data_IF_816355647959
#
_entry.id   IF_816355647959
#
_cell.length_a   1.000
_cell.length_b   1.000
_cell.length_c   1.000
_cell.angle_alpha   90.00
_cell.angle_beta   90.00
_cell.angle_gamma   90.00
#
_symmetry.space_group_name_H-M   'P 1'
#
loop_
_entity.id
_entity.type
_entity.pdbx_description
1 polymer ?
#
# COMPACT_ATOMS: atom_id res chain seq x y z
N UNK A 1 20.85 32.94 -18.45
CA UNK A 1 20.90 32.31 -17.09
C UNK A 1 19.88 31.81 -16.66
N UNK A 2 19.06 31.08 -16.58
CA UNK A 2 17.58 30.22 -15.96
C UNK A 2 18.38 30.27 -14.35
N UNK A 3 17.89 30.97 -13.59
CA UNK A 3 18.41 30.21 -12.08
C UNK A 3 17.30 28.69 -11.71
N UNK A 4 18.31 27.57 -11.85
CA UNK A 4 17.11 26.38 -11.71
C UNK A 4 16.79 26.99 -9.60
N UNK A 5 15.96 27.64 -9.79
CA UNK A 5 15.43 27.90 -8.20
C UNK A 5 15.10 26.55 -7.83
N UNK A 6 15.85 25.56 -7.01
CA UNK A 6 15.38 24.58 -6.56
C UNK A 6 13.62 24.60 -5.75
N UNK A 7 13.29 23.58 -6.06
CA UNK A 7 11.75 23.89 -5.87
C UNK A 7 11.74 23.74 -4.66
N UNK A 8 10.86 25.03 -3.91
CA UNK A 8 10.07 25.21 -2.38
C UNK A 8 9.22 24.39 -2.16
N UNK A 9 8.47 23.99 -2.63
CA UNK A 9 7.19 22.94 -2.26
C UNK A 9 7.29 22.03 -3.37
N UNK A 10 6.14 20.64 -2.63
CA UNK A 10 6.48 19.41 -3.72
C UNK A 10 5.68 19.51 -4.67
N UNK A 11 4.37 20.43 -5.03
CA UNK A 11 3.94 21.12 -6.18
C UNK A 11 4.94 21.44 -7.58
N UNK A 12 5.78 22.38 -6.82
CA UNK A 12 6.61 23.52 -7.35
C UNK A 12 7.71 21.86 -8.51
N UNK A 13 8.15 21.24 -7.50
CA UNK A 13 8.55 20.04 -7.47
C UNK A 13 8.06 19.04 -9.05
N UNK A 14 7.18 18.99 -8.74
CA UNK A 14 6.35 18.08 -9.76
C UNK A 14 6.31 18.66 -11.02
N UNK A 15 5.96 20.26 -11.10
CA UNK A 15 5.73 20.93 -11.92
C UNK A 15 7.30 21.30 -12.46
N UNK A 16 7.88 21.40 -12.09
CA UNK A 16 9.90 21.29 -12.38
C UNK A 16 10.01 20.40 -13.66
N UNK A 17 9.72 18.92 -13.14
CA UNK A 17 10.09 17.71 -13.39
C UNK A 17 9.36 17.54 -14.36
N UNK A 18 7.77 17.84 -14.38
CA UNK A 18 6.94 17.56 -15.71
C UNK A 18 7.41 18.42 -16.70
N UNK A 19 7.78 19.65 -16.38
CA UNK A 19 8.55 20.52 -17.65
C UNK A 19 9.94 19.91 -18.40
N UNK A 20 10.35 19.39 -17.12
CA UNK A 20 12.29 18.95 -17.58
C UNK A 20 11.52 17.62 -18.46
N UNK A 21 10.87 16.56 -18.36
CA UNK A 21 10.26 15.61 -19.26
C UNK A 21 9.99 15.47 -20.89
N UNK A 22 8.94 16.99 -20.89
CA UNK A 22 8.05 17.34 -22.08
C UNK A 22 9.49 18.12 -22.73
N UNK A 23 10.49 18.57 -21.93
CA UNK A 23 11.42 19.11 -23.00
C UNK A 23 12.58 18.10 -23.38
N UNK A 24 12.39 16.90 -23.00
CA UNK A 24 13.37 16.24 -23.45
C UNK A 24 12.18 14.84 -24.17
N UNK A 25 11.19 15.30 -24.60
CA UNK A 25 10.47 13.95 -25.49
C UNK A 25 9.91 12.93 -24.52
N UNK A 26 10.14 12.95 -22.77
CA UNK A 26 9.78 11.57 -22.37
C UNK A 26 8.04 11.67 -22.32
N UNK A 27 7.39 10.52 -21.61
CA UNK A 27 6.00 10.53 -21.88
C UNK A 27 5.94 11.35 -20.50
N UNK A 28 4.74 12.03 -20.21
CA UNK A 28 4.39 12.46 -19.10
C UNK A 28 3.93 11.85 -18.14
N UNK A 29 4.25 12.11 -16.45
CA UNK A 29 3.54 11.37 -15.56
C UNK A 29 2.72 10.76 -15.59
N UNK A 30 2.44 9.18 -15.39
CA UNK A 30 1.14 8.65 -14.80
C UNK A 30 0.88 9.19 -12.98
N UNK A 31 0.25 10.13 -13.13
CA UNK A 31 -0.08 10.79 -11.80
C UNK A 31 -0.80 9.82 -10.68
N UNK A 32 -1.52 9.08 -11.31
CA UNK A 32 -2.07 7.73 -10.20
C UNK A 32 -0.87 6.97 -9.35
N UNK A 33 0.06 6.97 -10.01
CA UNK A 33 1.06 5.46 -9.98
C UNK A 33 2.28 6.97 -9.60
N UNK A 34 2.35 8.65 -9.39
CA UNK A 34 3.51 9.18 -8.62
C UNK A 34 3.40 9.36 -7.04
N UNK A 35 4.25 9.47 -6.79
CA UNK A 35 4.26 9.09 -5.03
C UNK A 35 5.40 10.02 -4.58
N UNK A 36 5.39 10.31 -2.81
CA UNK A 36 6.67 10.94 -2.64
C UNK A 36 6.25 10.07 -1.35
N UNK A 37 7.65 10.16 0.09
CA UNK A 37 7.86 10.06 1.37
C UNK A 37 8.71 11.17 1.86
N UNK A 38 7.80 11.57 2.86
CA UNK A 38 8.46 12.63 3.78
C UNK A 38 9.33 12.05 4.52
N UNK A 39 10.51 12.93 5.25
CA UNK A 39 11.52 12.39 6.03
C UNK A 39 11.21 11.62 7.31
N UNK A 40 9.78 12.32 8.29
CA UNK A 40 9.01 12.18 9.49
C UNK A 40 8.81 10.66 9.31
N UNK A 41 7.97 10.17 7.94
CA UNK A 41 7.79 9.05 7.33
C UNK A 41 8.86 7.65 7.67
N UNK A 42 9.88 8.42 6.86
CA UNK A 42 10.93 7.27 6.31
C UNK A 42 11.96 6.74 7.65
N UNK A 43 11.89 7.82 8.35
CA UNK A 43 12.85 7.42 9.72
C UNK A 43 11.91 6.21 10.73
N UNK A 44 10.21 6.24 10.40
CA UNK A 44 9.66 5.27 11.18
C UNK A 44 9.34 4.06 10.45
N UNK A 45 9.55 3.94 9.08
CA UNK A 45 9.38 2.46 8.37
C UNK A 45 9.53 1.43 8.61
N UNK A 46 11.36 1.22 9.12
CA UNK A 46 11.86 0.14 9.84
C UNK A 46 11.11 -0.34 11.09
N UNK A 47 10.84 0.38 11.87
CA UNK A 47 10.27 0.23 13.55
C UNK A 47 8.97 -0.54 13.48
N UNK A 48 8.18 0.07 12.58
CA UNK A 48 6.90 -0.05 12.29
C UNK A 48 6.97 -1.70 11.91
N UNK A 49 7.69 -1.76 10.55
CA UNK A 49 7.58 -3.06 9.72
C UNK A 49 7.93 -4.08 11.37
N UNK A 50 8.99 -3.78 12.04
CA UNK A 50 9.74 -5.00 13.04
C UNK A 50 8.49 -4.72 14.02
N UNK A 51 7.98 -3.90 14.67
CA UNK A 51 6.65 -4.26 15.64
C UNK A 51 5.77 -4.98 14.72
N UNK A 52 5.27 -4.94 13.83
CA UNK A 52 4.30 -5.22 12.34
C UNK A 52 4.50 -6.94 12.88
N UNK A 53 6.23 -7.51 12.49
CA UNK A 53 6.33 -8.72 12.32
C UNK A 53 6.11 -8.96 14.02
N UNK A 54 6.93 -8.57 14.92
CA UNK A 54 6.85 -8.99 16.32
C UNK A 54 5.25 -9.24 16.91
N UNK A 55 3.93 -8.45 16.45
CA UNK A 55 2.98 -8.73 16.35
C UNK A 55 2.60 -9.56 15.74
N UNK A 56 2.36 -10.18 14.54
CA UNK A 56 2.11 -11.44 14.16
C UNK A 56 2.51 -12.29 14.49
N UNK A 57 3.81 -12.77 14.91
CA UNK A 57 5.15 -13.56 15.54
C UNK A 57 3.74 -13.95 16.91
N UNK A 58 3.93 -12.76 17.53
CA UNK A 58 3.20 -13.07 18.59
C UNK A 58 1.73 -13.64 18.82
N UNK A 59 1.11 -13.45 17.57
CA UNK A 59 -0.55 -13.81 17.84
C UNK A 59 -0.59 -15.04 17.74
N UNK A 60 0.27 -15.56 16.78
CA UNK A 60 0.26 -17.01 16.13
C UNK A 60 0.02 -18.50 17.10
N UNK A 61 1.08 -18.19 17.72
CA UNK A 61 0.67 -19.33 19.30
C UNK A 61 -0.71 -19.21 19.84
N UNK A 62 -1.07 -17.94 20.02
CA UNK A 62 -2.32 -17.55 21.06
C UNK A 62 -3.34 -18.54 20.19
N UNK A 63 -3.41 -18.19 19.24
CA UNK A 63 -4.28 -18.76 18.12
C UNK A 63 -4.20 -19.86 18.24
N UNK A 64 -3.18 -20.63 17.87
CA UNK A 64 -3.16 -22.12 17.39
C UNK A 64 -2.95 -23.01 19.15
N UNK A 65 -2.67 -22.60 20.09
CA UNK A 65 -3.47 -23.19 21.34
C UNK A 65 -5.17 -22.70 21.61
N UNK A 66 -5.33 -21.94 21.59
CA UNK A 66 -6.95 -21.63 20.76
C UNK A 66 -7.75 -22.32 19.95
N UNK A 67 -6.90 -23.47 19.27
CA UNK A 67 -7.51 -24.14 17.94
C UNK A 67 -7.95 -23.72 16.82
N UNK A 68 -7.32 -22.51 16.72
CA UNK A 68 -7.90 -21.18 15.24
C UNK A 68 -7.29 -21.66 14.02
N UNK A 69 -6.91 -22.86 13.51
CA UNK A 69 -6.06 -23.35 12.26
C UNK A 69 -7.23 -23.09 11.12
N UNK A 70 -7.44 -21.90 10.71
CA UNK A 70 -6.09 -21.71 9.93
C UNK A 70 -5.21 -20.48 9.91
N UNK A 71 -5.52 -19.61 10.81
CA UNK A 71 -4.90 -18.72 11.24
C UNK A 71 -3.46 -18.76 11.46
N UNK A 72 -3.01 -19.15 12.37
CA UNK A 72 -1.66 -19.66 12.84
C UNK A 72 -0.81 -19.39 11.64
N UNK A 73 -1.43 -20.42 10.42
CA UNK A 73 -0.47 -20.74 9.14
C UNK A 73 -0.41 -19.83 8.48
N UNK A 74 -1.52 -18.65 8.26
CA UNK A 74 -1.95 -17.59 7.43
C UNK A 74 -0.78 -16.57 8.38
N UNK A 75 -0.20 -16.01 9.17
CA UNK A 75 0.29 -15.31 10.19
C UNK A 75 1.78 -15.21 9.67
N UNK A 76 1.83 -17.28 10.27
CA UNK A 76 3.45 -17.34 9.55
C UNK A 76 4.17 -17.30 8.78
N UNK A 77 3.14 -17.16 7.30
CA UNK A 77 3.03 -16.63 5.96
C UNK A 77 3.20 -15.61 5.58
N UNK A 78 2.62 -14.82 6.15
CA UNK A 78 2.39 -13.02 6.14
C UNK A 78 3.62 -12.50 7.20
N UNK A 79 4.18 -13.10 7.80
CA UNK A 79 5.33 -13.16 8.77
C UNK A 79 6.66 -13.18 8.00
N UNK A 80 6.57 -14.81 7.26
CA UNK A 80 7.95 -14.57 6.01
C UNK A 80 8.09 -13.83 4.70
N UNK A 81 6.49 -13.50 4.14
CA UNK A 81 6.43 -12.08 3.46
C UNK A 81 7.08 -10.96 4.03
N UNK A 82 6.69 -10.63 4.68
CA UNK A 82 6.82 -8.95 5.65
C UNK A 82 8.45 -9.23 6.05
N UNK A 83 9.36 -10.21 6.24
CA UNK A 83 10.45 -10.28 6.53
C UNK A 83 11.14 -10.23 5.04
N UNK A 84 10.80 -10.39 4.19
CA UNK A 84 11.76 -10.62 2.85
C UNK A 84 11.15 -9.19 2.15
N UNK A 85 10.58 -8.55 2.73
CA UNK A 85 10.22 -7.01 1.86
C UNK A 85 10.95 -5.42 2.35
N UNK A 86 11.59 -5.50 2.05
CA UNK A 86 12.35 -4.51 2.82
C UNK A 86 11.63 -2.67 3.17
N UNK A 87 12.35 -2.13 4.07
CA UNK A 87 11.61 -1.17 4.55
C UNK A 87 11.54 0.32 3.90
N UNK A 88 12.18 0.19 2.95
CA UNK A 88 12.42 0.81 1.40
C UNK A 88 13.25 0.67 0.23
N UNK A 89 12.58 0.99 -1.24
CA UNK A 89 12.03 1.90 -1.42
C UNK A 89 10.58 1.85 -0.56
N UNK A 90 9.68 3.30 -0.31
CA UNK A 90 8.57 3.43 -0.04
C UNK A 90 8.13 4.69 -0.53
N UNK A 91 6.69 5.11 0.28
CA UNK A 91 6.00 6.19 0.26
C UNK A 91 5.18 6.38 1.59
N UNK A 92 4.98 8.18 1.50
CA UNK A 92 3.95 8.20 2.55
C UNK A 92 2.77 7.54 1.86
N UNK A 93 1.83 7.33 3.20
CA UNK A 93 0.43 7.12 2.92
C UNK A 93 -0.42 8.07 2.55
N UNK A 94 -0.51 9.28 3.05
CA UNK A 94 -1.14 10.32 2.40
C UNK A 94 -0.99 10.78 1.03
N UNK A 95 -1.78 10.47 0.00
CA UNK A 95 -1.70 11.11 -1.31
C UNK A 95 -1.02 11.88 -1.52
N UNK A 96 0.41 12.57 -1.63
CA UNK A 96 1.55 13.04 -1.82
C UNK A 96 1.49 13.39 -3.46
N UNK A 97 0.81 12.81 -4.17
CA UNK A 97 0.93 13.19 -5.83
C UNK A 97 0.42 14.34 -6.69
N UNK A 98 0.45 15.16 -6.95
CA UNK A 98 0.45 16.78 -7.91
C UNK A 98 -1.23 16.43 -7.90
N UNK A 99 -1.98 16.02 -8.49
CA UNK A 99 -3.24 15.88 -8.15
C UNK A 99 -4.19 15.73 -7.33
N UNK A 100 -3.85 15.24 -6.18
CA UNK A 100 -4.18 15.23 -4.74
C UNK A 100 -3.90 16.94 -4.06
N UNK A 101 -2.67 17.36 -4.06
CA UNK A 101 -1.88 18.08 -3.51
C UNK A 101 -3.12 19.86 -4.37
N UNK A 102 -2.80 19.45 -5.67
CA UNK A 102 -3.28 20.86 -6.64
C UNK A 102 -5.24 21.05 -5.72
N UNK A 103 -6.11 20.07 -4.99
CA UNK A 103 -7.14 20.03 -4.81
C UNK A 103 -6.78 20.76 -3.32
N UNK A 104 -5.53 20.52 -2.83
CA UNK A 104 -5.19 20.65 -1.36
C UNK A 104 -4.22 21.74 -0.92
N UNK A 105 -4.19 22.67 -1.27
CA UNK A 105 -2.64 23.48 -1.49
C UNK A 105 -2.03 23.89 -0.01
N UNK A 106 -3.48 23.78 1.22
CA UNK A 106 -3.04 23.62 2.56
C UNK A 106 -2.15 22.42 2.80
N UNK A 107 -2.38 21.21 2.20
CA UNK A 107 -1.44 20.42 2.91
C UNK A 107 0.05 19.99 1.76
N UNK A 108 0.25 21.60 1.06
CA UNK A 108 1.54 21.35 0.21
C UNK A 108 2.68 21.24 0.96
N UNK A 109 3.65 20.28 1.20
CA UNK A 109 4.35 20.08 2.22
C UNK A 109 5.73 20.60 1.28
N UNK A 110 6.98 21.45 2.10
CA UNK A 110 7.92 22.26 1.64
C UNK A 110 8.67 20.90 1.09
N UNK A 111 9.81 21.14 0.16
CA UNK A 111 10.60 20.35 -0.19
C UNK A 111 11.51 20.10 0.97
N UNK A 112 12.02 20.48 1.65
CA UNK A 112 12.88 19.93 2.96
C UNK A 112 12.40 18.87 3.74
N UNK A 113 10.54 18.84 3.69
CA UNK A 113 10.27 17.63 4.58
C UNK A 113 10.31 16.39 3.85
N UNK A 114 10.47 16.52 2.16
CA UNK A 114 10.88 15.22 1.20
C UNK A 114 11.75 14.66 1.24
N UNK A 115 11.94 12.97 1.57
CA UNK A 115 13.39 12.29 1.68
C UNK A 115 13.32 11.79 0.48
N UNK A 116 12.13 11.33 -0.29
CA UNK A 116 12.15 11.43 -1.66
C UNK A 116 10.89 11.03 -2.31
N UNK A 117 10.74 11.13 -4.31
CA UNK A 117 9.46 11.50 -4.47
C UNK A 117 9.81 10.52 -6.06
N UNK A 118 8.96 10.08 -6.56
CA UNK A 118 8.77 9.23 -7.89
C UNK A 118 7.31 8.99 -8.58
N UNK A 119 8.20 8.45 -9.40
CA UNK A 119 6.91 7.90 -10.66
C UNK A 119 6.83 6.39 -10.67
N UNK A 120 5.88 5.55 -10.29
CA UNK A 120 6.25 3.69 -11.26
C UNK A 120 5.23 3.83 -12.59
N UNK A 121 5.85 2.99 -13.15
CA UNK A 121 5.00 2.14 -14.56
C UNK A 121 3.58 1.67 -13.70
N UNK A 122 2.49 1.60 -14.62
CA UNK A 122 1.19 0.99 -14.01
C UNK A 122 1.66 -0.15 -14.33
N UNK A 123 1.53 -0.98 -12.94
CA UNK A 123 2.06 -2.48 -12.64
C UNK A 123 0.27 -2.96 -13.54
N UNK A 124 0.91 -4.76 -13.98
CA UNK A 124 -0.16 -5.47 -14.46
C UNK A 124 -0.59 -6.35 -13.44
N UNK A 125 -0.57 -6.28 -12.19
CA UNK A 125 -1.27 -7.02 -10.57
C UNK A 125 -1.66 -6.26 -9.85
N UNK A 126 -2.45 -7.26 -8.93
CA UNK A 126 -3.57 -6.76 -7.56
C UNK A 126 -2.43 -7.66 -7.14
N UNK A 127 -2.28 -7.31 -5.58
CA UNK A 127 -1.89 -8.35 -4.62
C UNK A 127 -2.85 -8.45 -3.66
N UNK A 128 -2.68 -9.72 -3.03
CA UNK A 128 -3.89 -10.49 -2.14
C UNK A 128 -2.72 -11.24 -1.12
N UNK A 129 -3.49 -10.12 0.22
CA UNK A 129 -2.99 -11.05 1.49
C UNK A 129 -4.24 -11.82 1.93
N UNK A 130 -4.04 -13.51 1.92
CA UNK A 130 -5.09 -13.75 2.52
C UNK A 130 -4.78 -15.27 3.00
N UNK A 131 -5.56 -15.53 3.55
CA UNK A 131 -5.25 -16.53 5.18
C UNK A 131 -4.00 -18.14 4.24
N UNK A 132 -4.67 -18.24 2.78
CA UNK A 132 -3.75 -18.77 2.32
C UNK A 132 -2.16 -18.48 2.02
N UNK A 133 -1.85 -17.44 1.81
CA UNK A 133 -0.70 -16.25 1.95
C UNK A 133 -0.84 -15.17 0.98
N UNK A 134 0.35 -14.67 0.27
CA UNK A 134 0.08 -13.98 -0.27
C UNK A 134 0.95 -13.95 -1.78
N UNK A 135 -0.39 -13.56 -2.77
CA UNK A 135 -0.24 -13.22 -4.27
C UNK A 135 -0.86 -12.83 -4.76
N UNK A 136 0.10 -12.85 -5.94
CA UNK A 136 0.10 -11.20 -7.34
C UNK A 136 -0.89 -11.76 -8.11
N UNK A 137 -1.56 -11.36 -8.47
CA UNK A 137 -2.90 -11.66 -9.55
C UNK A 137 -2.79 -10.89 -10.78
N UNK A 138 -3.05 -11.12 -11.95
CA UNK A 138 -2.94 -10.47 -13.04
C UNK A 138 -4.05 -9.42 -13.13
N UNK A 139 -3.74 -8.66 -12.91
CA UNK A 139 -4.80 -7.10 -13.47
C UNK A 139 -5.74 -7.58 -14.81
N UNK A 140 -7.53 -7.17 -15.11
CA UNK A 140 -7.36 -7.02 -16.22
C UNK A 140 -8.68 -6.14 -15.98
N UNK A 141 -8.89 -4.91 -16.81
CA UNK A 141 -9.61 -4.22 -16.90
C UNK A 141 -11.48 -4.81 -16.58
N UNK A 142 -11.72 -3.68 -15.44
CA UNK A 142 -13.52 -3.91 -14.70
C UNK A 142 -12.92 -5.17 -13.57
N UNK A 143 -11.51 -5.62 -13.21
CA UNK A 143 -11.87 -6.15 -11.83
C UNK A 143 -12.40 -5.29 -10.51
N UNK A 144 -12.79 -6.15 -9.96
CA UNK A 144 -13.56 -5.31 -8.57
C UNK A 144 -13.18 -6.37 -7.34
N UNK A 145 -13.41 -6.12 -6.55
CA UNK A 145 -12.88 -6.71 -4.78
C UNK A 145 -14.11 -8.10 -5.55
N UNK A 146 -15.11 -8.34 -5.86
CA UNK A 146 -15.73 -9.58 -5.74
C UNK A 146 -15.07 -10.52 -6.73
N UNK A 147 -15.00 -9.99 -7.79
CA UNK A 147 -13.92 -10.28 -9.26
C UNK A 147 -13.07 -11.04 -8.41
N UNK A 148 -12.04 -10.74 -7.83
CA UNK A 148 -11.06 -11.04 -6.72
C UNK A 148 -10.89 -11.91 -5.90
N UNK A 149 -12.32 -11.74 -5.33
CA UNK A 149 -12.22 -12.56 -4.09
C UNK A 149 -12.88 -14.27 -4.81
N UNK A 150 -13.59 -14.32 -5.81
CA UNK A 150 -14.38 -16.01 -6.83
C UNK A 150 -13.22 -16.32 -7.52
N UNK A 151 -12.15 -15.72 -7.68
CA UNK A 151 -10.55 -16.38 -8.41
C UNK A 151 -9.74 -16.79 -6.82
N UNK A 152 -10.01 -16.12 -6.02
CA UNK A 152 -9.17 -16.69 -5.02
C UNK A 152 -9.87 -18.48 -4.74
N UNK A 153 -9.25 -19.39 -3.86
CA UNK A 153 -9.81 -20.64 -3.49
C UNK A 153 -10.75 -20.39 -2.23
N UNK A 154 -12.06 -21.03 -1.84
CA UNK A 154 -12.21 -20.18 -0.77
C UNK A 154 -11.79 -20.44 0.49
N UNK A 155 -11.24 -21.15 0.80
CA UNK A 155 -10.14 -21.42 2.45
C UNK A 155 -9.52 -20.01 2.15
N UNK A 156 -9.14 -19.32 0.91
CA UNK A 156 -8.20 -17.83 1.14
C UNK A 156 -9.07 -16.80 2.29
N UNK A 157 -10.30 -16.84 2.33
CA UNK A 157 -11.23 -15.91 2.93
C UNK A 157 -12.52 -16.57 4.15
N UNK A 158 -11.85 -17.84 4.02
CA UNK A 158 -12.72 -18.72 4.68
C UNK A 158 -13.44 -18.42 6.66
N UNK A 159 -14.50 -18.10 6.86
CA UNK A 159 -14.92 -17.29 7.91
C UNK A 159 -14.08 -15.83 8.84
N UNK A 160 -13.90 -15.42 7.49
CA UNK A 160 -13.63 -13.92 7.66
C UNK A 160 -14.58 -12.81 6.86
N UNK A 161 -15.35 -12.21 7.48
CA UNK A 161 -16.28 -11.00 7.07
C UNK A 161 -15.33 -9.59 6.75
N UNK A 162 -14.70 -9.47 6.20
CA UNK A 162 -14.29 -8.08 5.98
C UNK A 162 -12.35 -8.51 5.45
N UNK A 163 -12.45 -7.76 4.63
CA UNK A 163 -11.31 -7.21 4.02
C UNK A 163 -11.11 -5.47 3.76
N UNK A 164 -9.16 -5.60 3.79
CA UNK A 164 -9.27 -3.82 3.57
C UNK A 164 -8.20 -4.09 2.27
N UNK A 165 -8.76 -2.94 1.79
CA UNK A 165 -8.48 -2.55 0.26
C UNK A 165 -7.47 -1.31 -0.03
N UNK A 166 -6.39 -1.43 -0.23
CA UNK A 166 -5.81 -0.16 -0.42
C UNK A 166 -5.46 0.10 -1.70
N UNK A 167 -5.52 0.94 -2.57
CA UNK A 167 -5.24 1.90 -3.75
C UNK A 167 -4.03 2.17 -3.90
N UNK A 168 -3.55 1.82 -5.21
CA UNK A 168 -2.31 2.41 -5.78
C UNK A 168 -1.98 4.03 -4.82
N UNK A 169 -2.45 4.60 -4.63
CA UNK A 169 -2.44 5.85 -3.88
C UNK A 169 -2.41 5.95 -2.38
N UNK A 170 -2.46 4.72 -1.97
CA UNK A 170 -2.23 4.21 -0.07
C UNK A 170 -3.64 4.22 0.48
N UNK A 171 -4.50 5.09 0.33
CA UNK A 171 -5.74 5.26 0.17
C UNK A 171 -6.46 3.74 0.88
N UNK A 172 -6.86 3.44 2.34
CA UNK A 172 -7.00 2.22 2.73
C UNK A 172 -8.76 2.33 3.32
N UNK A 173 -9.32 1.03 2.86
CA UNK A 173 -10.81 1.02 3.82
C UNK A 173 -10.68 -0.10 3.27
N UNK A 174 -11.72 -0.15 4.48
CA UNK A 174 -12.50 -1.60 5.10
C UNK A 174 -13.35 -1.90 3.68
N UNK A 175 -14.17 -3.17 3.70
CA UNK A 175 -14.89 -4.02 3.05
C UNK A 175 -15.75 -4.68 3.34
N UNK A 176 -16.91 -5.14 3.57
CA UNK A 176 -17.32 -6.85 4.01
C UNK A 176 -17.08 -7.27 2.83
N UNK A 177 -16.93 -8.81 2.95
CA UNK A 177 -16.41 -9.68 2.02
C UNK A 177 -17.75 -10.97 2.33
N UNK A 178 -18.34 -11.19 3.37
CA UNK A 178 -19.14 -12.69 3.69
C UNK A 178 -20.82 -11.91 2.78
N UNK A 179 -21.35 -13.15 2.84
CA UNK A 179 -22.44 -12.97 1.55
C UNK A 179 -23.93 -11.84 2.79
N UNK A 180 -23.79 -11.95 3.57
CA UNK A 180 -24.06 -11.39 4.46
C UNK A 180 -24.02 -9.18 4.40
N UNK A 181 -22.46 -8.80 4.69
CA UNK A 181 -22.06 -7.63 4.36
C UNK A 181 -21.38 -7.52 2.70
N UNK A 182 -21.81 -8.35 2.07
CA UNK A 182 -20.97 -8.27 0.95
C UNK A 182 -20.66 -6.60 0.15
N UNK A 183 -19.58 -5.40 0.02
CA UNK A 183 -19.33 -4.47 -0.55
C UNK A 183 -18.30 -4.63 -1.69
N UNK A 184 -18.73 -4.97 -3.07
CA UNK A 184 -17.93 -4.48 -3.88
C UNK A 184 -17.08 -3.08 -4.40
N UNK A 185 -16.19 -2.92 -4.66
CA UNK A 185 -15.52 -1.70 -5.27
C UNK A 185 -14.44 -2.44 -6.28
N UNK A 186 -14.09 -1.27 -7.73
CA UNK A 186 -13.02 -1.72 -8.22
C UNK A 186 -11.97 -1.66 -7.85
N UNK A 187 -11.11 -2.50 -8.59
CA UNK A 187 -9.77 -2.27 -8.23
C UNK A 187 -8.97 -1.68 -9.21
N UNK A 188 -8.26 -0.65 -8.42
CA UNK A 188 -6.63 -0.63 -9.89
C UNK A 188 -5.42 -1.30 -9.81
N UNK A 189 -4.79 -1.57 -11.29
CA UNK A 189 -3.87 -1.89 -10.95
C UNK A 189 -3.21 -1.77 -9.83
N UNK A 190 -2.00 -2.44 -9.41
CA UNK A 190 -0.97 -1.87 -8.19
C UNK A 190 -1.76 -2.09 -6.91
N UNK A 191 -3.07 -2.12 -7.21
CA UNK A 191 -4.62 -1.84 -5.69
C UNK A 191 -3.96 -3.57 -4.84
N UNK A 192 -3.64 -3.53 -3.48
CA UNK A 192 -3.25 -4.38 -2.55
C UNK A 192 -4.53 -4.90 -1.73
N UNK A 193 -5.27 -5.90 -1.47
CA UNK A 193 -6.42 -6.66 -0.94
C UNK A 193 -5.71 -7.36 0.76
N UNK A 194 -5.89 -7.24 1.47
CA UNK A 194 -5.51 -7.64 3.11
C UNK A 194 -6.82 -8.64 3.75
N UNK A 195 -6.93 -9.73 3.75
CA UNK A 195 -8.20 -10.43 5.18
C UNK A 195 -8.09 -9.54 5.81
N UNK A 196 -8.97 -9.23 6.68
CA UNK A 196 -8.83 -8.83 8.32
C UNK A 196 -9.24 -10.01 8.94
N UNK A 197 -8.42 -10.16 10.10
CA UNK A 197 -8.53 -10.91 11.72
C UNK A 197 -9.08 -10.36 12.31
N UNK A 198 -10.64 -11.49 12.87
CA UNK A 198 -11.53 -11.41 13.59
C UNK A 198 -10.74 -10.22 14.66
N UNK A 199 -11.47 -9.25 14.94
CA UNK A 199 -11.15 -8.71 16.15
C UNK A 199 -12.03 -8.72 17.77
N UNK A 200 -11.54 -9.94 18.12
CA UNK A 200 -11.43 -10.79 19.23
C UNK A 200 -10.18 -10.31 20.00
N UNK A 201 -9.49 -9.87 19.77
CA UNK A 201 -8.11 -9.40 20.37
C UNK A 201 -7.50 -8.20 19.99
N UNK A 202 -6.87 -7.54 20.90
CA UNK A 202 -6.07 -6.05 20.80
C UNK A 202 -4.85 -6.51 19.89
N UNK A 203 -4.15 -7.11 19.80
CA UNK A 203 -3.21 -7.82 18.76
C UNK A 203 -3.80 -8.07 17.25
N UNK A 204 -5.40 -8.71 17.12
CA UNK A 204 -5.84 -9.14 15.82
C UNK A 204 -6.08 -7.55 15.37
N UNK A 205 -6.68 -6.76 16.33
CA UNK A 205 -7.10 -5.13 15.92
C UNK A 205 -5.58 -4.18 15.52
N UNK A 206 -4.40 -4.36 15.71
CA UNK A 206 -3.57 -3.82 15.99
C UNK A 206 -2.65 -4.41 14.71
N UNK A 207 -2.96 -5.33 14.06
CA UNK A 207 -2.29 -6.27 13.36
C UNK A 207 -3.22 -6.09 11.70
N UNK A 208 -4.22 -5.82 12.17
CA UNK A 208 -4.90 -5.33 10.99
C UNK A 208 -4.49 -4.13 10.83
N UNK A 209 -4.97 -2.79 11.40
CA UNK A 209 -4.30 -1.82 11.44
C UNK A 209 -2.89 -1.57 10.86
N UNK A 210 -1.94 -2.23 11.40
CA UNK A 210 -0.70 -2.10 11.09
C UNK A 210 -0.29 -2.61 9.37
N UNK A 211 -0.56 -4.00 9.19
CA UNK A 211 -0.76 -4.12 7.93
C UNK A 211 -1.34 -3.40 7.19
N UNK A 212 -2.74 -2.91 6.75
CA UNK A 212 -2.65 -1.90 5.66
C UNK A 212 -2.04 -0.75 5.80
N UNK A 213 -1.46 -0.09 7.00
CA UNK A 213 -0.78 1.01 7.17
C UNK A 213 0.66 0.89 6.30
N UNK A 214 1.37 -0.47 6.56
CA UNK A 214 2.53 -1.25 5.89
C UNK A 214 2.23 -1.24 4.29
N UNK A 215 1.19 -1.61 3.67
CA UNK A 215 0.52 -1.75 2.69
C UNK A 215 0.36 -0.33 1.63
N UNK A 216 -0.08 0.05 2.68
CA UNK A 216 0.23 1.84 1.81
C UNK A 216 1.12 2.70 1.82
N UNK A 217 2.00 2.22 2.60
CA UNK A 217 3.39 2.80 2.40
C UNK A 217 4.51 2.28 0.98
N UNK A 218 4.38 1.24 0.67
CA UNK A 218 4.55 0.37 -0.31
C UNK A 218 4.12 1.46 -1.40
N UNK A 219 5.39 0.85 -2.34
CA UNK A 219 5.72 1.37 -3.80
C UNK A 219 4.45 0.88 -4.69
N UNK A 220 3.73 1.80 -5.52
CA UNK A 220 2.66 1.62 -6.17
C UNK A 220 2.62 0.68 -7.00
N UNK A 221 4.18 0.23 -7.57
CA UNK A 221 4.13 -0.73 -8.83
C UNK A 221 5.56 -1.19 -8.48
N UNK A 222 6.12 -2.23 -9.35
CA UNK A 222 7.53 -2.36 -9.46
C UNK A 222 8.77 -2.06 -9.59
N UNK A 223 8.46 -1.23 -10.99
CA UNK A 223 9.22 -0.62 -11.97
C UNK A 223 9.05 1.02 -12.04
N UNK A 224 9.72 1.56 -11.11
CA UNK A 224 9.68 3.03 -10.87
C UNK A 224 10.80 3.64 -10.70
N UNK A 225 11.03 5.03 -10.83
CA UNK A 225 11.94 5.78 -11.20
C UNK A 225 12.06 6.68 -9.89
N UNK A 226 12.82 6.66 -9.38
CA UNK A 226 12.67 7.31 -7.84
C UNK A 226 14.23 8.23 -7.49
N UNK A 227 13.83 9.95 -7.46
CA UNK A 227 14.44 11.47 -6.96
C UNK A 227 14.22 11.07 -5.35
N UNK A 228 15.91 10.91 -5.33
CA UNK A 228 16.35 11.20 -3.65
C UNK A 228 16.33 13.06 -3.63
N UNK A 229 15.74 13.34 -2.69
CA UNK A 229 16.38 14.92 -2.17
C UNK A 229 16.80 14.99 -1.09
#
# INVERSE_FOLDING_TARGET
>A
MAQTNEPATLIDAWLNWQQQRQATDQPPFDWTYSFALRHVDADQLADRRARLIAEVNGLGPVLAAAGQQPLPDALARWSRRLQSMPARPARSAEPLGLLSLAGALRQNPPMADIDSLGTCHTPGWVEAWTLTGVQRIDWWPGMSVDTLLDRLPASATQGLDEVSVITPRGQSRTLGSAAWNRQDAPLAPGARLAVRLPEHSQEAHIINRELAAFLASRLPGDDCTLWPN
#
